data_IF_892825728610
#
_entry.id   IF_892825728610
#
_cell.length_a   1.000
_cell.length_b   1.000
_cell.length_c   1.000
_cell.angle_alpha   90.00
_cell.angle_beta   90.00
_cell.angle_gamma   90.00
#
_symmetry.space_group_name_H-M   'P 1'
#
loop_
_entity.id
_entity.type
_entity.pdbx_description
1 polymer ?
#
# COMPACT_ATOMS: atom_id res chain seq x y z
N UNK A 1 23.53 72.40 12.14
CA UNK A 1 22.84 71.40 11.77
C UNK A 1 23.38 69.64 12.31
N UNK A 2 22.41 69.28 13.27
CA UNK A 2 22.38 68.35 13.57
C UNK A 2 21.02 66.97 13.74
N UNK A 3 21.18 66.19 12.55
CA UNK A 3 19.89 65.71 12.66
C UNK A 3 19.94 64.27 13.91
N UNK A 4 18.90 64.23 14.61
CA UNK A 4 18.81 63.35 15.31
C UNK A 4 18.06 62.10 14.77
N UNK A 5 18.65 61.12 14.60
CA UNK A 5 17.73 59.85 13.73
C UNK A 5 16.20 59.67 14.71
N UNK A 6 15.52 59.26 13.70
CA UNK A 6 14.16 59.07 14.69
C UNK A 6 13.94 57.74 15.37
N UNK A 7 13.36 57.54 16.28
CA UNK A 7 13.05 56.61 17.27
C UNK A 7 12.23 55.27 16.65
N UNK A 8 11.76 55.68 15.21
CA UNK A 8 10.87 54.97 14.72
C UNK A 8 11.88 53.82 13.99
N UNK A 9 13.30 54.45 13.57
CA UNK A 9 14.55 53.38 13.39
C UNK A 9 14.74 52.25 14.22
N UNK A 10 15.21 52.39 15.38
CA UNK A 10 15.12 52.01 16.45
C UNK A 10 14.68 50.80 16.73
N UNK A 11 12.88 50.65 16.47
CA UNK A 11 12.38 49.01 17.25
C UNK A 11 11.96 48.76 16.28
N UNK A 12 12.36 49.32 14.73
CA UNK A 12 12.33 47.95 13.53
C UNK A 12 13.19 46.95 13.69
N UNK A 13 14.56 46.99 14.83
CA UNK A 13 15.55 46.33 14.36
C UNK A 13 15.69 45.57 16.02
N UNK A 14 14.40 45.55 16.60
CA UNK A 14 14.36 44.74 18.02
C UNK A 14 13.44 43.59 17.70
N UNK A 15 12.65 43.54 16.40
CA UNK A 15 11.57 42.86 16.38
C UNK A 15 11.90 41.94 15.36
N UNK A 16 13.12 41.85 14.46
CA UNK A 16 13.54 40.97 13.46
C UNK A 16 14.21 39.76 14.31
N UNK A 17 14.61 39.94 15.58
CA UNK A 17 15.32 38.64 16.15
C UNK A 17 15.15 37.36 16.59
N UNK A 18 13.92 37.46 17.07
CA UNK A 18 13.07 36.30 17.63
C UNK A 18 12.80 35.23 16.56
N UNK A 19 12.96 35.67 15.32
CA UNK A 19 12.27 34.50 14.27
C UNK A 19 13.20 33.14 13.91
N UNK A 20 14.39 33.16 14.43
CA UNK A 20 15.15 32.32 13.94
C UNK A 20 15.87 30.52 14.87
N UNK A 21 14.40 30.26 15.50
CA UNK A 21 14.77 28.90 16.23
C UNK A 21 13.52 27.78 16.36
N UNK A 22 13.01 27.87 15.27
CA UNK A 22 12.07 26.79 14.65
C UNK A 22 13.23 26.01 14.08
N UNK A 23 13.95 25.69 14.05
CA UNK A 23 15.00 24.80 13.38
C UNK A 23 14.41 23.35 13.64
N UNK A 24 13.44 23.35 12.70
CA UNK A 24 13.41 21.93 12.64
C UNK A 24 14.34 20.97 12.53
N UNK A 25 14.60 20.52 13.46
CA UNK A 25 15.69 18.89 13.88
C UNK A 25 15.58 17.89 12.84
N UNK A 26 15.92 18.19 12.02
CA UNK A 26 15.88 16.71 10.85
C UNK A 26 17.10 16.40 11.35
N UNK A 27 16.35 15.42 12.11
CA UNK A 27 17.98 13.84 12.71
C UNK A 27 18.26 13.60 11.57
N UNK A 28 19.70 13.48 10.79
CA UNK A 28 20.33 13.25 10.02
C UNK A 28 20.51 11.37 10.04
N UNK A 29 19.32 10.67 10.55
CA UNK A 29 19.42 9.28 10.27
C UNK A 29 18.82 8.93 9.36
N UNK A 30 19.98 9.23 8.22
CA UNK A 30 19.43 8.58 6.83
C UNK A 30 19.95 7.37 6.52
N UNK A 31 20.16 6.36 7.69
CA UNK A 31 20.30 4.59 7.33
C UNK A 31 19.41 4.12 8.06
N UNK A 32 18.22 4.87 8.65
CA UNK A 32 17.52 3.58 9.55
C UNK A 32 16.04 3.65 8.94
N UNK A 33 15.66 3.83 7.89
CA UNK A 33 14.05 4.45 7.59
C UNK A 33 13.89 3.09 6.81
N UNK A 34 12.59 2.93 6.94
CA UNK A 34 11.48 1.88 6.32
C UNK A 34 10.66 2.75 6.08
N UNK A 35 10.21 1.87 4.86
CA UNK A 35 8.69 2.74 3.71
C UNK A 35 7.45 1.47 4.06
N UNK A 36 6.33 2.30 4.36
CA UNK A 36 4.88 1.42 4.97
C UNK A 36 4.23 2.20 3.64
N UNK A 37 3.04 1.12 3.07
CA UNK A 37 2.34 1.85 2.63
C UNK A 37 0.91 1.16 2.70
N UNK A 38 -0.52 1.46 3.01
CA UNK A 38 -1.51 0.64 3.44
C UNK A 38 -2.35 0.47 1.72
N UNK A 39 -2.94 -0.89 1.99
CA UNK A 39 -3.95 -1.01 1.15
C UNK A 39 -5.08 -1.48 1.15
N UNK A 40 -6.36 -1.02 1.45
CA UNK A 40 -7.61 -1.23 1.56
C UNK A 40 -8.49 -2.51 0.51
N UNK A 41 -8.66 -2.98 1.13
CA UNK A 41 -9.54 -4.70 0.06
C UNK A 41 -10.65 -4.60 0.54
N UNK A 42 -11.32 -4.12 2.05
CA UNK A 42 -12.69 -3.58 2.26
C UNK A 42 -13.70 -3.05 1.85
N UNK A 43 -14.73 -3.91 0.87
CA UNK A 43 -15.72 -2.90 0.46
C UNK A 43 -16.68 -2.17 1.93
N UNK A 44 -16.32 -1.39 2.27
CA UNK A 44 -16.52 -0.88 3.31
C UNK A 44 -16.18 0.73 4.06
N UNK A 45 -16.78 1.04 4.92
CA UNK A 45 -15.58 2.27 5.37
C UNK A 45 -14.49 1.91 5.37
N UNK A 46 -13.83 3.66 4.92
CA UNK A 46 -12.79 4.63 4.31
C UNK A 46 -11.74 4.00 5.74
N UNK A 47 -10.66 3.74 5.85
CA UNK A 47 -9.75 3.31 6.98
C UNK A 47 -8.50 4.39 7.52
N UNK A 48 -8.28 5.12 8.43
CA UNK A 48 -7.19 5.32 8.99
C UNK A 48 -5.93 4.70 9.60
N UNK A 49 -4.99 4.37 8.73
CA UNK A 49 -3.71 3.65 9.42
C UNK A 49 -3.01 4.47 10.62
N UNK A 50 -2.63 4.02 11.42
CA UNK A 50 -1.92 4.37 12.75
C UNK A 50 -0.61 3.34 12.52
N UNK A 51 0.22 4.14 12.48
CA UNK A 51 1.80 3.46 13.42
C UNK A 51 1.80 3.89 14.55
N UNK A 52 2.03 2.70 15.73
CA UNK A 52 1.90 3.41 17.69
C UNK A 52 1.05 4.33 17.73
N UNK A 53 0.42 4.46 17.21
CA UNK A 53 -1.22 6.14 17.57
C UNK A 53 -0.16 6.59 16.94
N UNK A 54 0.08 6.35 15.91
CA UNK A 54 0.39 8.06 14.53
C UNK A 54 -0.64 7.99 13.70
N UNK A 55 -1.15 8.79 13.30
CA UNK A 55 -1.96 8.97 11.96
C UNK A 55 -0.86 8.80 10.91
N UNK A 56 -0.69 8.07 9.88
CA UNK A 56 0.33 7.88 9.21
C UNK A 56 -0.60 7.83 7.52
N UNK A 57 -1.67 7.37 7.39
CA UNK A 57 -2.31 7.24 6.24
C UNK A 57 -3.94 7.53 6.57
N UNK A 58 -3.91 8.17 5.75
CA UNK A 58 -6.22 8.83 6.35
C UNK A 58 -7.21 8.16 4.70
N UNK A 59 -7.94 7.97 5.50
CA UNK A 59 -9.39 7.84 4.46
C UNK A 59 -9.05 7.08 2.97
N UNK A 60 -8.06 5.53 3.16
CA UNK A 60 -7.68 4.93 2.37
C UNK A 60 -9.37 4.17 2.09
N UNK A 61 -9.63 4.35 1.01
CA UNK A 61 -11.29 3.78 0.50
C UNK A 61 -10.91 2.15 -0.31
N UNK A 62 -12.06 1.75 -0.26
CA UNK A 62 -11.96 0.01 -0.83
C UNK A 62 -11.13 0.55 -2.30
N UNK A 63 -10.55 -0.33 -2.66
CA UNK A 63 -9.68 -0.56 -4.46
C UNK A 63 -8.63 0.48 -4.29
N UNK A 64 -8.74 1.04 -3.58
CA UNK A 64 -7.37 2.86 -3.04
C UNK A 64 -6.22 2.14 -2.48
N UNK A 65 -4.89 2.56 -2.38
CA UNK A 65 -3.85 2.35 -1.51
C UNK A 65 -3.26 3.64 -1.06
N UNK A 66 -3.00 3.94 0.34
CA UNK A 66 -1.80 5.29 0.38
C UNK A 66 -1.06 5.05 -0.21
N UNK A 67 0.32 6.34 -0.74
CA UNK A 67 1.61 6.65 -0.70
C UNK A 67 2.43 5.81 0.32
N UNK A 68 3.67 5.61 -0.18
CA UNK A 68 4.65 4.72 0.51
C UNK A 68 5.07 6.07 2.21
N UNK A 69 4.51 5.73 3.35
CA UNK A 69 4.90 6.97 4.36
C UNK A 69 6.48 6.14 4.86
N UNK A 70 7.29 6.78 5.06
CA UNK A 70 8.46 6.75 5.75
C UNK A 70 8.45 6.91 7.17
N UNK A 71 9.20 5.89 7.93
CA UNK A 71 8.73 6.03 8.88
C UNK A 71 10.34 5.50 9.83
N UNK A 72 10.46 5.58 11.26
CA UNK A 72 12.03 5.02 12.01
C UNK A 72 12.25 3.49 11.32
N UNK A 73 13.02 2.68 11.45
CA UNK A 73 13.24 1.17 11.20
C UNK A 73 13.67 0.52 12.42
N UNK A 74 13.92 -0.74 12.46
CA UNK A 74 14.60 -1.63 13.75
C UNK A 74 13.70 -1.27 14.67
N UNK A 75 12.33 -1.33 14.22
CA UNK A 75 11.37 -0.55 15.57
C UNK A 75 10.25 -1.64 15.59
N UNK A 76 9.38 -2.00 16.81
CA UNK A 76 8.23 -2.77 17.21
C UNK A 76 7.46 -1.48 16.88
N UNK A 77 6.24 -1.87 15.68
CA UNK A 77 5.02 -0.89 15.28
C UNK A 77 3.83 -1.88 15.79
N UNK A 78 2.80 -1.69 16.61
CA UNK A 78 1.44 -1.36 16.27
C UNK A 78 1.04 -0.80 15.15
N UNK A 79 0.24 -1.63 14.22
CA UNK A 79 -0.07 -1.14 12.98
C UNK A 79 -1.25 -1.10 13.57
N UNK A 80 -2.78 -0.01 12.98
CA UNK A 80 -3.75 -0.15 13.54
C UNK A 80 -4.53 0.22 12.35
N UNK A 81 -5.55 -0.21 12.56
CA UNK A 81 -6.40 0.31 11.20
C UNK A 81 -7.75 0.72 11.83
N UNK A 82 -8.04 1.71 11.61
CA UNK A 82 -9.85 2.38 12.07
C UNK A 82 -10.67 3.09 10.95
N UNK A 83 -11.61 2.83 11.63
CA UNK A 83 -13.06 3.21 10.46
C UNK A 83 -12.84 5.24 10.15
N UNK A 84 -12.58 5.52 9.39
CA UNK A 84 -11.97 7.24 9.05
C UNK A 84 -13.13 8.02 10.18
N UNK A 85 -12.65 9.34 10.67
CA UNK A 85 -13.30 9.78 11.36
C UNK A 85 -14.00 9.22 12.65
N UNK A 86 -13.77 8.08 13.47
CA UNK A 86 -13.68 7.36 14.52
C UNK A 86 -12.80 6.47 15.36
N UNK A 87 -13.12 6.06 16.49
CA UNK A 87 -11.94 5.62 17.56
C UNK A 87 -12.53 4.24 17.39
N UNK A 88 -13.06 3.73 16.37
CA UNK A 88 -13.24 2.19 15.96
C UNK A 88 -12.21 1.84 15.28
N UNK A 89 -11.25 0.44 16.28
CA UNK A 89 -10.49 -0.22 15.59
C UNK A 89 -11.00 -1.54 15.23
N UNK A 90 -10.82 -1.70 14.12
CA UNK A 90 -11.33 -2.49 12.57
C UNK A 90 -10.39 -3.50 13.18
N UNK A 91 -8.94 -3.26 13.04
CA UNK A 91 -8.10 -4.68 13.21
C UNK A 91 -6.66 -3.65 13.50
N UNK A 92 -5.71 -4.50 14.37
CA UNK A 92 -4.37 -4.29 14.83
C UNK A 92 -3.48 -5.55 14.56
N UNK A 93 -2.10 -5.49 14.03
CA UNK A 93 -1.18 -6.32 13.90
C UNK A 93 0.04 -5.81 14.97
N UNK A 94 1.22 -6.19 15.37
CA UNK A 94 2.50 -6.19 15.66
C UNK A 94 3.59 -6.25 14.81
N UNK A 95 4.50 -5.49 14.23
CA UNK A 95 5.23 -6.22 12.95
C UNK A 95 6.95 -5.34 13.59
N UNK A 96 7.62 -6.04 13.56
CA UNK A 96 9.09 -5.03 13.41
C UNK A 96 9.78 -5.19 11.73
N UNK A 97 9.32 -3.75 11.88
CA UNK A 97 10.02 -2.99 10.26
C UNK A 97 11.21 -3.27 10.43
N UNK A 98 12.43 -3.65 9.30
CA UNK A 98 13.88 -3.68 9.30
C UNK A 98 14.06 -2.21 8.47
N UNK A 99 15.08 -1.88 8.61
CA UNK A 99 16.04 -0.69 7.50
C UNK A 99 15.89 -1.55 6.42
N UNK A 100 15.65 -0.29 5.62
CA UNK A 100 16.26 -0.01 4.54
C UNK A 100 15.03 -1.51 3.36
N UNK A 101 13.68 -1.54 4.37
CA UNK A 101 12.83 -2.34 3.51
C UNK A 101 11.36 -1.30 3.22
N UNK A 102 10.90 -2.42 2.42
CA UNK A 102 9.90 -1.50 1.84
C UNK A 102 8.34 -2.32 2.83
N UNK A 103 7.43 -2.19 3.16
CA UNK A 103 6.17 -3.00 3.68
C UNK A 103 5.00 -2.56 2.98
N UNK A 104 4.21 -3.60 2.61
CA UNK A 104 2.61 -3.40 1.99
C UNK A 104 2.02 -3.92 3.04
N UNK A 105 0.44 -3.29 3.96
CA UNK A 105 -0.25 -3.61 4.82
C UNK A 105 -1.67 -3.79 4.20
N UNK A 106 -2.11 -5.07 4.04
CA UNK A 106 -3.68 -5.11 3.55
C UNK A 106 -3.90 -5.03 4.27
N UNK A 107 -5.71 -4.31 4.84
CA UNK A 107 -6.78 -4.70 5.43
C UNK A 107 -7.36 -5.12 4.38
N UNK A 108 -8.21 -6.59 4.65
CA UNK A 108 -8.89 -7.62 3.88
C UNK A 108 -9.95 -8.27 4.86
N UNK A 109 -10.97 -8.49 4.17
CA UNK A 109 -11.97 -9.67 4.54
C UNK A 109 -11.65 -11.08 4.92
N UNK A 110 -11.89 -11.63 6.11
CA UNK A 110 -11.79 -13.40 6.16
C UNK A 110 -12.95 -13.73 6.14
N UNK A 111 -14.01 -13.29 6.14
CA UNK A 111 -15.55 -13.33 6.44
C UNK A 111 -16.53 -12.38 6.16
N UNK A 112 -17.94 -12.98 6.14
CA UNK A 112 -18.53 -11.70 6.06
C UNK A 112 -18.64 -10.51 7.07
N UNK A 113 -18.05 -10.95 8.16
CA UNK A 113 -17.91 -10.19 9.69
C UNK A 113 -16.46 -9.86 10.15
N UNK A 114 -15.54 -10.46 9.87
CA UNK A 114 -14.49 -10.14 9.98
C UNK A 114 -13.97 -9.76 9.06
N UNK A 115 -12.16 -8.63 9.10
CA UNK A 115 -11.11 -7.98 8.36
C UNK A 115 -10.34 -8.17 9.40
N UNK A 116 -8.90 -8.18 8.45
CA UNK A 116 -7.69 -8.42 8.91
C UNK A 116 -6.48 -7.66 8.22
N UNK A 117 -5.19 -7.20 8.80
CA UNK A 117 -4.43 -6.95 8.35
C UNK A 117 -3.31 -7.84 8.18
N UNK A 118 -3.01 -7.65 7.38
CA UNK A 118 -1.73 -8.51 6.83
C UNK A 118 -0.67 -7.40 6.08
N UNK A 119 0.59 -7.89 7.04
CA UNK A 119 2.14 -7.22 6.08
C UNK A 119 2.80 -8.31 5.39
N UNK A 120 3.04 -7.38 4.45
CA UNK A 120 4.47 -8.35 3.23
C UNK A 120 5.34 -7.30 3.10
N UNK A 121 6.57 -8.02 2.99
CA UNK A 121 7.48 -6.91 2.12
C UNK A 121 7.47 -6.64 1.10
N UNK A 122 7.87 -5.62 0.90
CA UNK A 122 7.59 -5.52 -0.60
C UNK A 122 8.84 -5.28 -1.29
N UNK A 123 9.71 -6.27 -2.38
CA UNK A 123 11.12 -6.45 -3.35
C UNK A 123 10.72 -5.04 -4.42
N UNK A 124 11.28 -3.99 -4.05
CA UNK A 124 11.07 -3.20 -5.02
C UNK A 124 12.05 -2.74 -6.24
N UNK A 125 13.46 -3.43 -5.94
CA UNK A 125 14.58 -4.24 -6.74
C UNK A 125 14.40 -3.89 -8.04
N UNK A 126 14.49 -2.65 -8.90
CA UNK A 126 14.42 -2.67 -10.18
C UNK A 126 15.09 -3.45 -11.09
N UNK A 127 14.30 -4.56 -12.03
CA UNK A 127 15.04 -4.81 -12.88
C UNK A 127 15.14 -4.06 -14.39
N UNK A 128 16.27 -3.78 -14.82
CA UNK A 128 16.21 -3.12 -15.96
C UNK A 128 15.80 -4.57 -17.02
N UNK A 129 15.64 -4.38 -18.17
CA UNK A 129 14.91 -5.52 -19.13
C UNK A 129 13.67 -6.45 -18.89
N UNK A 130 12.82 -6.37 -17.60
CA UNK A 130 11.59 -6.82 -17.23
C UNK A 130 10.88 -5.88 -16.27
N UNK A 131 9.50 -6.24 -16.64
CA UNK A 131 8.72 -5.49 -15.05
C UNK A 131 8.78 -6.98 -14.34
N UNK A 132 7.82 -6.83 -13.28
CA UNK A 132 8.52 -7.50 -11.98
C UNK A 132 6.55 -7.79 -11.40
N UNK A 133 5.96 -8.65 -11.29
CA UNK A 133 4.85 -8.99 -10.71
C UNK A 133 4.44 -9.82 -9.68
N UNK A 134 3.80 -10.08 -8.74
CA UNK A 134 3.54 -10.55 -7.45
C UNK A 134 1.97 -10.85 -7.92
N UNK A 135 1.41 -11.95 -7.70
CA UNK A 135 0.07 -12.03 -7.23
C UNK A 135 -0.14 -12.57 -6.31
N UNK A 136 -1.25 -11.94 -5.56
CA UNK A 136 -2.09 -12.07 -3.85
C UNK A 136 -3.65 -12.58 -4.19
N UNK A 137 -4.19 -13.42 -3.32
CA UNK A 137 -5.27 -13.79 -3.93
C UNK A 137 -6.04 -13.59 -1.86
N UNK A 138 -6.80 -12.42 -2.31
CA UNK A 138 -7.20 -11.88 -0.93
C UNK A 138 -8.84 -12.10 -0.76
N UNK A 139 -9.23 -12.57 -1.52
CA UNK A 139 -10.76 -12.88 -2.20
C UNK A 139 -11.79 -13.93 -1.48
N UNK A 140 -12.29 -13.45 0.23
CA UNK A 140 -12.53 -14.45 0.97
C UNK A 140 -14.40 -15.21 0.33
N UNK A 141 -14.71 -14.23 -0.20
CA UNK A 141 -16.29 -15.02 -1.01
C UNK A 141 -15.40 -15.88 -2.39
N UNK A 142 -14.31 -16.03 -2.68
CA UNK A 142 -14.55 -16.98 -3.90
C UNK A 142 -14.08 -18.25 -3.29
N UNK A 143 -15.16 -19.44 -3.85
CA UNK A 143 -15.13 -20.74 -3.12
C UNK A 143 -14.09 -21.83 -3.75
N UNK A 144 -13.59 -21.10 -4.25
CA UNK A 144 -12.08 -21.67 -4.93
C UNK A 144 -10.86 -21.50 -5.33
N UNK A 145 -10.04 -21.86 -5.21
CA UNK A 145 -8.83 -21.65 -6.27
C UNK A 145 -8.73 -21.20 -6.66
N UNK A 146 -7.70 -19.96 -7.20
CA UNK A 146 -7.54 -19.01 -8.78
C UNK A 146 -6.55 -19.65 -9.30
N UNK A 147 -7.21 -20.35 -10.39
CA UNK A 147 -5.80 -20.71 -11.60
C UNK A 147 -5.36 -19.30 -12.39
N UNK A 148 -4.32 -19.31 -11.97
CA UNK A 148 -3.47 -17.83 -12.97
C UNK A 148 -2.55 -18.36 -13.94
N UNK A 149 -2.94 -17.90 -15.15
CA UNK A 149 -1.80 -18.13 -16.39
C UNK A 149 -1.39 -16.84 -16.75
N UNK A 150 -0.51 -16.80 -17.15
CA UNK A 150 0.45 -15.70 -17.88
C UNK A 150 1.62 -16.10 -18.96
N UNK A 151 1.96 -15.29 -19.66
CA UNK A 151 3.03 -15.86 -20.41
C UNK A 151 4.48 -16.46 -20.16
N UNK A 152 4.52 -16.50 -18.77
CA UNK A 152 5.77 -16.78 -17.69
C UNK A 152 5.36 -18.18 -16.72
N UNK A 153 4.13 -18.13 -16.59
CA UNK A 153 3.89 -19.14 -15.33
C UNK A 153 2.55 -19.10 -15.68
N UNK A 154 2.23 -20.62 -15.24
CA UNK A 154 0.71 -20.86 -14.48
C UNK A 154 0.36 -21.54 -13.48
N UNK A 155 -0.08 -21.08 -12.27
CA UNK A 155 0.03 -21.86 -11.15
C UNK A 155 -1.41 -21.14 -10.48
N UNK A 156 -1.58 -21.54 -9.15
CA UNK A 156 -3.04 -21.32 -8.53
C UNK A 156 -2.86 -20.88 -7.01
N UNK A 157 -3.64 -20.31 -6.67
CA UNK A 157 -3.67 -19.43 -5.32
C UNK A 157 -4.87 -19.80 -4.73
N UNK A 158 -5.10 -20.25 -3.41
CA UNK A 158 -6.00 -19.91 -2.40
C UNK A 158 -6.13 -18.65 -1.58
N UNK A 159 -7.27 -18.42 -1.11
CA UNK A 159 -7.46 -17.09 -0.08
C UNK A 159 -5.99 -17.09 0.49
N UNK A 160 -6.11 -16.29 0.66
CA UNK A 160 -4.37 -15.99 1.28
C UNK A 160 -3.02 -16.50 1.12
N UNK A 161 -2.76 -16.40 -0.20
CA UNK A 161 -1.52 -17.25 -0.34
C UNK A 161 -1.57 -16.03 -1.52
N UNK A 162 -0.12 -16.06 -1.68
CA UNK A 162 0.90 -15.21 -3.00
C UNK A 162 1.75 -16.02 -3.56
N UNK A 163 1.94 -15.57 -4.71
CA UNK A 163 3.34 -15.76 -5.27
C UNK A 163 4.57 -15.09 -5.09
N UNK A 164 5.90 -15.56 -5.26
CA UNK A 164 6.88 -14.91 -5.60
C UNK A 164 6.63 -13.85 -6.58
N UNK A 165 7.87 -13.27 -6.91
CA UNK A 165 7.93 -11.95 -8.14
C UNK A 165 8.30 -12.77 -9.10
N UNK A 166 7.48 -12.69 -10.34
CA UNK A 166 7.83 -13.29 -11.80
C UNK A 166 8.51 -11.82 -12.75
N UNK A 167 9.57 -12.89 -13.79
CA UNK A 167 9.54 -11.60 -14.43
C UNK A 167 8.69 -11.66 -15.82
N UNK A 168 8.06 -10.37 -16.28
CA UNK A 168 7.53 -10.07 -17.33
C UNK A 168 8.16 -9.22 -18.74
N UNK A 169 7.94 -9.83 -19.67
CA UNK A 169 8.53 -9.26 -20.51
C UNK A 169 8.12 -7.34 -20.62
N UNK A 170 8.81 -6.44 -20.39
CA UNK A 170 8.11 -4.95 -20.19
C UNK A 170 8.14 -4.61 -21.47
N UNK A 171 7.41 -3.60 -21.74
CA UNK A 171 6.75 -2.29 -22.92
C UNK A 171 6.36 -3.62 -23.76
N UNK A 172 5.55 -4.72 -23.64
CA UNK A 172 4.78 -6.01 -24.33
C UNK A 172 3.60 -6.00 -23.56
N UNK A 173 2.59 -6.40 -24.83
CA UNK A 173 0.75 -6.45 -23.91
C UNK A 173 1.22 -7.77 -23.61
N UNK A 174 0.92 -7.89 -22.22
CA UNK A 174 0.83 -9.21 -21.59
C UNK A 174 -0.92 -9.70 -21.28
N UNK A 175 -1.18 -10.82 -22.03
CA UNK A 175 -2.83 -11.37 -21.25
C UNK A 175 -2.35 -11.74 -20.29
N UNK A 176 -2.92 -12.01 -18.97
CA UNK A 176 -2.90 -12.82 -18.35
C UNK A 176 -4.72 -13.35 -17.68
N UNK A 177 -4.79 -14.39 -17.46
CA UNK A 177 -6.35 -14.95 -17.70
C UNK A 177 -6.34 -15.18 -16.25
N UNK A 178 -7.45 -15.56 -15.31
CA UNK A 178 -7.78 -15.65 -14.29
C UNK A 178 -9.44 -16.30 -14.12
N UNK A 179 -9.13 -17.75 -13.57
CA UNK A 179 -10.44 -18.87 -13.37
C UNK A 179 -10.15 -19.17 -12.20
N UNK A 180 -11.56 -19.73 -11.74
CA UNK A 180 -11.60 -20.86 -10.33
C UNK A 180 -11.65 -21.52 -10.93
N UNK A 181 -10.89 -22.68 -10.02
CA UNK A 181 -10.89 -24.15 -10.30
C UNK A 181 -11.81 -25.30 -11.02
N UNK A 182 -13.13 -24.62 -9.98
CA UNK A 182 -14.07 -25.39 -10.47
C UNK A 182 -15.13 -24.52 -11.02
N UNK A 183 -14.50 -23.43 -11.92
CA UNK A 183 -15.79 -23.11 -12.96
C UNK A 183 -15.39 -23.81 -14.13
N UNK A 184 -16.34 -23.39 -15.25
CA UNK A 184 -16.16 -24.15 -16.47
C UNK A 184 -16.40 -22.97 -17.28
N UNK A 185 -16.51 -21.76 -16.65
CA UNK A 185 -16.26 -21.06 -17.62
C UNK A 185 -15.16 -19.52 -17.18
N UNK A 186 -15.30 -18.97 -18.47
CA UNK A 186 -13.87 -18.07 -18.27
C UNK A 186 -14.74 -16.97 -17.44
N UNK A 187 -13.68 -16.99 -16.25
CA UNK A 187 -14.15 -15.90 -15.07
C UNK A 187 -13.61 -14.58 -14.96
N UNK A 188 -12.28 -14.17 -15.43
CA UNK A 188 -11.65 -12.72 -15.77
C UNK A 188 -10.45 -12.60 -16.59
N UNK A 189 -10.20 -11.58 -17.49
CA UNK A 189 -8.88 -11.30 -18.06
C UNK A 189 -8.61 -9.74 -17.68
N UNK A 190 -7.64 -9.89 -16.90
CA UNK A 190 -6.85 -8.49 -17.06
C UNK A 190 -6.70 -7.82 -18.13
N UNK A 191 -7.40 -6.58 -18.75
CA UNK A 191 -7.59 -5.65 -19.59
C UNK A 191 -5.76 -5.58 -19.83
N UNK A 192 -5.78 -5.80 -21.27
CA UNK A 192 -4.39 -6.41 -21.84
C UNK A 192 -3.65 -4.90 -21.43
N UNK A 193 -2.31 -4.96 -20.75
CA UNK A 193 -2.01 -4.14 -20.14
C UNK A 193 -0.62 -4.20 -20.06
N UNK A 194 0.25 -3.11 -20.40
CA UNK A 194 2.05 -2.71 -20.79
C UNK A 194 2.82 -2.90 -19.43
N UNK A 195 3.21 -3.29 -18.78
CA UNK A 195 4.12 -3.13 -18.09
C UNK A 195 5.35 -2.71 -18.07
N UNK A 196 5.84 -1.79 -17.47
CA UNK A 196 7.49 -1.13 -17.81
C UNK A 196 8.69 -1.38 -17.37
N UNK A 197 9.58 -1.62 -17.98
CA UNK A 197 11.17 -1.85 -17.49
C UNK A 197 11.35 -1.35 -16.34
N UNK A 198 11.65 -1.64 -15.44
CA UNK A 198 12.08 -1.32 -13.71
C UNK A 198 10.67 -1.06 -12.62
N UNK A 199 9.95 -1.84 -13.23
CA UNK A 199 8.75 -1.60 -12.78
C UNK A 199 8.05 -2.94 -11.85
N UNK A 200 7.42 -2.77 -10.39
CA UNK A 200 6.78 -4.02 -9.67
C UNK A 200 5.44 -3.70 -9.91
N UNK A 201 4.71 -4.75 -9.71
CA UNK A 201 3.18 -4.58 -9.77
C UNK A 201 2.82 -5.62 -8.88
N UNK A 202 1.58 -5.65 -7.94
CA UNK A 202 1.17 -6.32 -7.08
C UNK A 202 -0.11 -6.74 -8.27
N UNK A 203 -0.54 -7.92 -8.43
CA UNK A 203 -1.75 -8.73 -9.05
C UNK A 203 -2.77 -8.80 -7.90
N UNK A 204 -3.35 -8.29 -7.03
CA UNK A 204 -4.27 -8.33 -5.78
C UNK A 204 -5.68 -8.94 -6.63
N UNK A 205 -5.93 -10.49 -6.55
CA UNK A 205 -7.08 -11.15 -6.22
C UNK A 205 -8.27 -10.84 -5.25
N UNK A 206 -9.32 -10.61 -5.94
CA UNK A 206 -10.43 -10.49 -4.39
C UNK A 206 -11.69 -11.18 -5.30
N UNK A 207 -12.86 -10.75 -4.40
CA UNK A 207 -14.07 -11.51 -4.87
C UNK A 207 -14.84 -10.49 -4.37
N UNK A 208 -15.97 -10.22 -5.57
CA UNK A 208 -17.18 -9.10 -4.92
C UNK A 208 -17.83 -9.89 -3.64
N UNK A 209 -18.09 -8.57 -2.46
CA UNK A 209 -18.32 -9.12 -1.27
C UNK A 209 -19.38 -8.62 -1.21
N UNK A 210 -20.48 -8.26 -1.88
CA UNK A 210 -21.96 -7.55 -1.67
C UNK A 210 -22.95 -7.41 -3.15
N UNK A 211 -23.98 -8.15 -3.16
CA UNK A 211 -24.98 -8.17 -4.07
C UNK A 211 -25.24 -9.14 -4.90
N UNK A 212 -25.61 -8.85 -6.08
CA UNK A 212 -25.69 -9.66 -7.40
C UNK A 212 -25.05 -10.16 -8.08
N UNK A 213 -23.67 -10.15 -7.70
CA UNK A 213 -22.30 -10.28 -8.18
C UNK A 213 -21.57 -11.44 -7.32
N UNK A 214 -22.17 -11.69 -6.09
CA UNK A 214 -21.14 -11.89 -4.92
C UNK A 214 -20.79 -13.44 -5.07
N UNK A 215 -18.93 -13.32 -4.59
CA UNK A 215 -18.24 -14.51 -5.16
C UNK A 215 -18.14 -14.23 -6.58
N UNK A 216 -17.93 -13.44 -7.59
CA UNK A 216 -17.07 -13.62 -8.78
C UNK A 216 -16.14 -12.90 -8.51
N UNK A 217 -15.42 -13.35 -9.30
CA UNK A 217 -13.65 -13.26 -9.33
C UNK A 217 -13.57 -11.29 -9.50
N UNK A 218 -12.64 -10.80 -9.05
CA UNK A 218 -11.97 -9.70 -9.52
C UNK A 218 -10.30 -8.98 -9.32
N UNK A 219 -10.56 -8.61 -9.96
CA UNK A 219 -8.32 -8.38 -9.86
C UNK A 219 -8.23 -6.31 -10.27
N UNK A 220 -7.09 -6.34 -9.23
CA UNK A 220 -6.81 -5.09 -9.00
C UNK A 220 -5.23 -5.07 -9.52
N UNK A 221 -4.69 -4.50 -10.32
CA UNK A 221 -2.98 -3.76 -10.70
C UNK A 221 -2.89 -2.81 -9.82
N UNK A 222 -1.84 -3.02 -9.26
CA UNK A 222 -0.56 -1.75 -8.22
C UNK A 222 0.25 -2.20 -8.39
N UNK A 223 0.71 -0.23 -9.16
CA UNK A 223 2.06 0.16 -8.91
C UNK A 223 3.06 -0.23 -7.54
N UNK A 224 3.57 -0.62 -7.22
CA UNK A 224 4.72 -0.94 -6.72
C UNK A 224 5.86 0.61 -6.68
N UNK A 225 6.51 0.87 -7.71
CA UNK A 225 7.49 1.81 -7.84
C UNK A 225 7.58 2.62 -9.29
#
# INVERSE_FOLDING_TARGET
>A
MSDKPSLLFQFLFLCGAICLITACVKSDNTDLDTKVRFINVVDGPSQDFYLNNVLVSNSVGYGTNSAYAVTAADKLYTILAKNTGTQNVSDSISEKLRVGRNYSVYYYKTSSQDSLLKIYEDDLTPNGDSARVLFINLGYTLRSRVNIKTPAMTTTLGFGEKTGYISLKADSTSKMSFNLVDSANVVDVIVPTIFSKGKTYTILIDGVTKGVGTGKLRERLITNN
#
